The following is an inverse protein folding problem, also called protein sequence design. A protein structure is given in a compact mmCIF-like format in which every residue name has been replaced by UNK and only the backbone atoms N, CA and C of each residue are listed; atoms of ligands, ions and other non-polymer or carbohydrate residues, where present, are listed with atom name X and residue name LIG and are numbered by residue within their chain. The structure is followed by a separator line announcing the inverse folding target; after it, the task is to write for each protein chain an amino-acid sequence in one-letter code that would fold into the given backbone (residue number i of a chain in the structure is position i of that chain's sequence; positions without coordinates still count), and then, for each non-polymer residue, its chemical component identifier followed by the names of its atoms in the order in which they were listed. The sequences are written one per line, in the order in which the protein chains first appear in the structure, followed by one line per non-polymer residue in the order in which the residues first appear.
data_IF_967270473766
#
_entry.id   IF_967270473766
#
_cell.length_a   1.000
_cell.length_b   1.000
_cell.length_c   1.000
_cell.angle_alpha   90.00
_cell.angle_beta   90.00
_cell.angle_gamma   90.00
#
_symmetry.space_group_name_H-M   'P 1'
#
loop_
_entity.id
_entity.type
_entity.pdbx_description
1 polymer ?
#
# COMPACT_ATOMS: atom_id res chain seq x y z
N UNK A 1 -10.86 -24.10 7.63
CA UNK A 1 -9.42 -24.41 6.76
C UNK A 1 -8.33 -23.89 7.54
N UNK A 2 -6.89 -24.89 6.95
CA UNK A 2 -5.84 -24.23 7.17
C UNK A 2 -5.36 -23.39 6.55
N UNK A 3 -4.58 -21.95 6.50
CA UNK A 3 -4.33 -20.87 5.80
C UNK A 3 -3.03 -20.82 5.80
N UNK A 4 -2.27 -20.28 5.02
CA UNK A 4 -0.64 -19.92 5.06
C UNK A 4 -0.90 -18.44 4.39
N UNK A 5 0.05 -17.69 4.94
CA UNK A 5 0.01 -16.41 4.77
C UNK A 5 1.71 -16.32 4.90
N UNK A 6 2.21 -15.71 2.93
CA UNK A 6 3.46 -15.42 2.92
C UNK A 6 3.85 -14.27 3.19
N UNK A 7 4.95 -14.00 4.21
CA UNK A 7 4.88 -12.03 4.60
C UNK A 7 4.00 -11.45 5.55
N UNK A 8 4.13 -11.07 6.09
CA UNK A 8 4.00 -10.26 7.43
C UNK A 8 3.56 -8.91 7.60
N UNK A 9 3.49 -8.19 5.88
CA UNK A 9 3.55 -6.74 5.74
C UNK A 9 1.95 -6.47 6.12
N UNK A 10 1.64 -4.96 5.99
CA UNK A 10 0.17 -4.53 5.72
C UNK A 10 -0.41 -5.14 4.94
N UNK A 11 -0.51 -5.93 4.50
CA UNK A 11 -1.58 -6.75 3.75
C UNK A 11 -1.68 -8.35 3.91
N UNK A 12 -0.62 -9.20 3.87
CA UNK A 12 -0.62 -10.40 4.94
C UNK A 12 -0.95 -10.33 6.27
N UNK A 13 -0.62 -8.92 7.08
CA UNK A 13 -1.02 -8.94 8.64
C UNK A 13 -2.97 -8.64 8.40
N UNK A 14 -3.09 -8.11 7.23
CA UNK A 14 -4.76 -7.94 7.19
C UNK A 14 -5.05 -9.36 6.38
N UNK A 15 -4.65 -9.94 5.45
CA UNK A 15 -5.20 -10.98 5.41
C UNK A 15 -5.29 -11.93 7.00
N UNK A 16 -4.22 -12.38 7.32
CA UNK A 16 -4.26 -12.98 8.35
C UNK A 16 -5.55 -12.31 10.02
N UNK A 17 -5.64 -11.07 9.94
CA UNK A 17 -6.70 -10.82 10.38
C UNK A 17 -8.12 -10.92 10.31
N UNK A 18 -8.73 -10.81 8.41
CA UNK A 18 -9.86 -10.95 7.77
C UNK A 18 -10.22 -12.55 7.96
N UNK A 19 -9.17 -13.58 7.54
CA UNK A 19 -9.23 -14.92 7.55
C UNK A 19 -9.47 -15.66 9.38
N UNK A 20 -8.56 -15.15 10.10
CA UNK A 20 -8.98 -15.49 11.27
C UNK A 20 -10.35 -15.23 11.76
N UNK A 21 -11.00 -13.82 11.77
CA UNK A 21 -12.10 -13.88 11.83
C UNK A 21 -13.22 -13.98 11.27
N UNK A 22 -13.08 -14.74 9.81
CA UNK A 22 -13.91 -15.40 8.96
C UNK A 22 -13.63 -16.84 9.71
N UNK A 23 -12.52 -17.59 10.26
CA UNK A 23 -12.98 -19.16 11.27
C UNK A 23 -11.97 -19.87 10.79
N UNK A 24 -10.76 -19.18 10.38
CA UNK A 24 -9.66 -20.28 9.84
C UNK A 24 -8.67 -19.88 10.45
N UNK A 25 -7.81 -21.10 10.47
CA UNK A 25 -6.77 -21.55 11.13
C UNK A 25 -5.27 -21.01 10.53
N UNK A 26 -4.89 -19.68 10.83
CA UNK A 26 -3.98 -19.13 10.32
C UNK A 26 -2.60 -18.94 10.31
N UNK A 27 -1.65 -19.34 9.53
CA UNK A 27 0.10 -19.47 9.77
C UNK A 27 0.68 -18.03 9.16
N UNK A 28 1.25 -17.25 9.50
CA UNK A 28 1.65 -16.54 8.81
C UNK A 28 3.36 -16.42 8.71
N UNK A 29 3.86 -16.52 7.95
CA UNK A 29 5.26 -16.56 7.73
C UNK A 29 6.56 -15.47 6.90
N UNK A 30 7.15 -14.76 7.79
CA UNK A 30 7.88 -13.77 7.69
C UNK A 30 9.46 -13.39 7.70
N UNK A 31 9.77 -13.18 6.56
CA UNK A 31 11.30 -13.21 6.41
C UNK A 31 12.19 -12.70 7.18
N UNK A 32 11.99 -12.03 7.96
CA UNK A 32 12.78 -10.77 8.77
C UNK A 32 12.53 -10.72 9.94
N UNK A 33 13.24 -10.28 11.14
CA UNK A 33 12.76 -10.47 12.96
C UNK A 33 11.45 -9.61 13.19
N UNK A 34 11.40 -8.28 12.61
CA UNK A 34 10.82 -7.46 12.87
C UNK A 34 11.40 -6.13 13.31
N UNK A 35 12.45 -6.65 14.20
CA UNK A 35 13.47 -5.49 14.40
C UNK A 35 14.02 -4.36 13.66
N UNK A 36 13.59 -4.38 12.27
CA UNK A 36 14.50 -3.50 11.18
C UNK A 36 13.07 -2.51 10.43
N UNK A 37 11.90 -2.50 11.20
CA UNK A 37 10.84 -1.37 10.57
C UNK A 37 11.71 -0.30 10.50
N UNK A 38 11.40 0.26 9.41
CA UNK A 38 11.88 1.68 8.76
C UNK A 38 10.52 2.13 8.70
N UNK A 39 10.40 3.30 9.58
CA UNK A 39 9.39 3.99 9.94
C UNK A 39 9.31 5.33 8.91
N UNK A 40 8.74 5.85 7.78
CA UNK A 40 7.81 6.67 7.24
C UNK A 40 6.11 6.98 7.50
N UNK A 41 6.04 8.03 7.18
CA UNK A 41 3.99 8.08 7.16
C UNK A 41 3.57 7.17 5.88
N UNK A 42 2.37 6.70 6.61
CA UNK A 42 1.29 6.61 5.31
C UNK A 42 -0.18 7.17 5.54
N UNK A 43 -0.34 7.00 4.12
CA UNK A 43 -1.73 7.20 3.76
C UNK A 43 -2.71 6.63 3.92
N UNK A 44 -3.80 6.49 4.75
CA UNK A 44 -5.21 6.00 5.20
C UNK A 44 -6.25 6.18 5.04
N UNK A 45 -6.48 6.06 3.12
CA UNK A 45 -7.54 6.89 2.60
C UNK A 45 -8.89 6.41 3.18
N UNK A 46 -10.25 6.65 2.59
CA UNK A 46 -11.37 6.05 3.23
C UNK A 46 -11.34 4.70 3.13
N UNK A 47 -11.28 3.96 2.27
CA UNK A 47 -11.23 2.64 2.03
C UNK A 47 -10.54 2.33 2.81
N UNK A 48 -9.46 2.40 3.28
CA UNK A 48 -8.71 1.52 3.98
C UNK A 48 -8.78 1.73 5.76
N UNK A 49 -9.50 3.04 5.73
CA UNK A 49 -10.06 3.16 7.48
C UNK A 49 -11.45 2.76 7.45
N UNK A 50 -12.29 2.44 6.19
CA UNK A 50 -13.23 1.53 6.04
C UNK A 50 -13.06 0.12 6.38
N UNK A 51 -12.43 -0.21 5.83
CA UNK A 51 -11.81 -1.76 5.82
C UNK A 51 -10.94 -1.87 7.45
N UNK A 52 -10.09 -1.20 8.24
CA UNK A 52 -9.88 -1.25 9.05
C UNK A 52 -10.78 -0.88 10.46
N UNK A 53 -11.88 -0.12 10.27
CA UNK A 53 -12.79 0.00 11.03
C UNK A 53 -14.17 -1.31 11.20
N UNK A 54 -14.29 -2.27 9.84
CA UNK A 54 -14.87 -3.00 10.12
C UNK A 54 -14.20 -4.48 10.83
N UNK A 55 -12.69 -4.11 11.13
CA UNK A 55 -12.10 -4.88 12.08
C UNK A 55 -12.18 -4.91 13.21
N UNK A 56 -12.62 -3.83 13.58
CA UNK A 56 -12.67 -3.00 15.05
C UNK A 56 -11.41 -2.33 15.57
N UNK A 57 -10.42 -1.83 14.47
CA UNK A 57 -9.38 -1.84 14.46
C UNK A 57 -9.15 -0.57 15.65
N UNK A 58 -8.62 -0.38 16.97
CA UNK A 58 -8.79 1.49 17.57
C UNK A 58 -7.62 2.05 16.79
N UNK A 59 -7.83 3.22 16.14
CA UNK A 59 -7.01 3.75 15.13
C UNK A 59 -6.55 4.77 16.49
N UNK A 60 -6.77 5.11 17.42
CA UNK A 60 -5.78 5.88 18.32
C UNK A 60 -4.22 5.23 18.89
N UNK A 61 -4.58 3.70 18.57
CA UNK A 61 -2.71 3.56 18.68
C UNK A 61 -2.53 3.52 17.60
N UNK A 62 -2.32 4.32 16.63
CA UNK A 62 -1.65 4.79 15.84
C UNK A 62 -1.15 6.31 15.66
N UNK A 63 -1.45 7.16 16.46
CA UNK A 63 -1.67 8.56 16.44
C UNK A 63 -1.81 9.07 15.60
N UNK A 64 -3.24 8.93 15.16
CA UNK A 64 -3.39 9.57 13.70
C UNK A 64 -3.69 10.99 13.36
N UNK A 65 -3.20 11.46 12.06
CA UNK A 65 -3.61 12.86 11.96
C UNK A 65 -4.96 12.77 11.17
N UNK A 66 -5.98 13.40 11.30
CA UNK A 66 -7.21 13.37 10.04
C UNK A 66 -6.88 14.50 9.02
N UNK A 67 -6.94 14.04 7.85
CA UNK A 67 -6.40 14.84 7.01
C UNK A 67 -7.54 15.51 6.37
N UNK A 68 -7.59 17.01 6.32
CA UNK A 68 -9.19 17.05 5.58
C UNK A 68 -8.54 17.49 4.31
N UNK A 69 -7.26 17.57 3.71
CA UNK A 69 -7.12 18.15 2.25
C UNK A 69 -5.62 17.84 1.78
N UNK A 70 -5.77 18.29 0.59
CA UNK A 70 -4.39 17.71 -0.08
C UNK A 70 -4.27 19.48 -0.84
N UNK A 71 -3.35 19.91 -0.44
CA UNK A 71 -2.97 20.94 -1.51
C UNK A 71 -1.69 21.20 -2.21
N UNK A 72 -1.64 21.87 -3.40
CA UNK A 72 -0.78 22.01 -4.30
C UNK A 72 -0.32 22.86 -4.13
N UNK A 73 0.93 23.31 -4.71
CA UNK A 73 2.45 24.43 -4.53
C UNK A 73 3.22 24.40 -5.75
N UNK A 74 3.20 25.46 -6.11
CA UNK A 74 4.82 25.47 -7.23
C UNK A 74 6.13 25.37 -6.26
N UNK A 75 6.69 24.92 -7.00
CA UNK A 75 8.10 25.29 -5.97
C UNK A 75 8.84 26.34 -5.32
N UNK A 76 8.13 27.73 -6.09
CA UNK A 76 8.41 28.75 -5.06
C UNK A 76 7.18 29.01 -3.88
N UNK A 77 6.68 27.76 -3.92
CA UNK A 77 5.73 27.67 -2.82
C UNK A 77 4.20 28.58 -2.81
N UNK A 78 4.14 28.99 -4.44
CA UNK A 78 2.59 29.78 -4.62
C UNK A 78 1.84 28.51 -4.25
N UNK A 79 0.70 29.08 -4.06
CA UNK A 79 -0.49 28.21 -3.91
C UNK A 79 -1.30 27.55 -5.14
N UNK A 80 -1.41 26.47 -5.88
CA UNK A 80 -2.21 26.17 -7.13
C UNK A 80 -3.29 26.03 -6.64
N UNK A 81 -3.82 24.85 -6.29
CA UNK A 81 -5.20 24.36 -6.29
C UNK A 81 -4.91 23.38 -5.06
N UNK A 82 -6.10 23.42 -4.37
CA UNK A 82 -6.83 22.17 -4.01
C UNK A 82 -6.93 21.13 -4.50
N UNK A 83 -6.62 19.80 -4.30
CA UNK A 83 -6.52 18.96 -5.56
C UNK A 83 -7.59 17.30 -4.91
N UNK A 84 -7.30 17.37 -3.73
CA UNK A 84 -8.48 16.02 -3.11
C UNK A 84 -9.15 17.04 -2.36
N UNK A 85 -10.42 16.39 -2.27
CA UNK A 85 -11.59 16.97 -1.67
C UNK A 85 -11.06 17.32 0.38
N UNK A 86 -11.74 18.32 -0.15
CA UNK A 86 -12.12 19.04 1.99
C UNK A 86 -13.34 17.93 2.10
N UNK A 87 -13.49 17.61 3.73
CA UNK A 87 -14.46 17.01 4.08
C UNK A 87 -15.67 17.02 3.58
N UNK A 88 -15.86 18.33 3.08
CA UNK A 88 -17.74 18.70 2.58
C UNK A 88 -17.25 17.95 1.13
N UNK A 89 -16.24 17.88 0.07
CA UNK A 89 -16.53 16.89 -0.62
C UNK A 89 -16.49 15.80 -0.26
N UNK A 90 -15.96 14.97 0.29
CA UNK A 90 -15.97 13.87 1.01
C UNK A 90 -17.73 13.39 1.16
N UNK A 91 -18.42 14.58 1.98
CA UNK A 91 -19.75 14.70 2.21
C UNK A 91 -20.69 14.66 1.32
N UNK A 92 -20.31 15.36 0.43
CA UNK A 92 -20.50 14.99 -1.11
C UNK A 92 -21.19 13.71 -2.15
N UNK A 93 -20.01 12.97 -1.66
CA UNK A 93 -19.74 11.61 -2.03
C UNK A 93 -20.30 10.88 -1.49
N UNK A 94 -20.37 10.69 -0.10
CA UNK A 94 -21.53 9.93 0.57
C UNK A 94 -20.41 9.30 1.28
N UNK A 95 -19.00 9.84 1.62
CA UNK A 95 -17.61 9.16 2.33
C UNK A 95 -17.86 9.42 3.46
N UNK A 96 -17.97 8.76 4.02
CA UNK A 96 -17.77 8.97 6.01
C UNK A 96 -17.07 8.38 6.82
N UNK A 97 -15.88 7.39 5.91
CA UNK A 97 -14.83 6.97 6.84
C UNK A 97 -13.84 8.22 6.95
N UNK A 98 -13.05 8.44 7.82
CA UNK A 98 -11.98 9.61 7.40
C UNK A 98 -10.48 8.78 6.77
N UNK A 99 -9.64 10.09 6.63
CA UNK A 99 -8.59 9.88 6.13
C UNK A 99 -7.53 10.24 6.98
N UNK A 100 -6.86 9.47 7.19
CA UNK A 100 -5.90 9.49 8.40
C UNK A 100 -4.24 9.17 7.87
N UNK A 101 -3.44 10.45 8.45
CA UNK A 101 -2.25 10.16 8.17
C UNK A 101 -1.51 9.42 9.15
N UNK A 102 -0.78 8.24 9.25
CA UNK A 102 -0.21 8.13 10.41
C UNK A 102 1.03 7.70 10.45
N UNK A 103 2.41 7.29 11.12
CA UNK A 103 3.47 6.86 10.91
C UNK A 103 3.17 4.83 10.48
N UNK A 104 3.75 4.65 9.79
CA UNK A 104 3.99 3.25 8.98
C UNK A 104 4.05 1.80 10.02
N UNK A 105 5.35 2.08 11.12
CA UNK A 105 5.41 1.61 11.83
C UNK A 105 4.51 1.04 13.22
N UNK A 106 3.51 2.90 13.39
CA UNK A 106 2.75 2.23 14.55
C UNK A 106 1.12 1.71 13.69
N UNK A 107 1.11 1.72 12.58
CA UNK A 107 0.03 1.05 11.67
C UNK A 107 0.16 -0.51 11.52
N UNK A 108 1.37 -1.08 11.47
CA UNK A 108 1.94 -2.18 11.21
C UNK A 108 1.82 -2.66 12.68
N UNK A 109 2.51 -2.04 13.98
CA UNK A 109 1.62 -2.45 15.40
C UNK A 109 0.42 -2.77 15.41
N UNK A 110 -0.36 -1.93 15.48
CA UNK A 110 -2.08 -2.22 15.27
C UNK A 110 -2.42 -3.36 14.40
N UNK A 111 -1.94 -3.42 12.93
CA UNK A 111 -2.41 -4.55 12.28
C UNK A 111 -2.02 -5.88 13.54
N UNK A 112 -0.84 -5.63 13.59
CA UNK A 112 0.15 -7.35 14.42
C UNK A 112 -0.44 -7.27 15.97
N UNK A 113 -0.88 -6.50 16.51
CA UNK A 113 -1.65 -6.74 17.68
C UNK A 113 -2.98 -7.32 17.74
N UNK A 114 -3.70 -6.47 16.56
CA UNK A 114 -5.25 -7.13 16.35
C UNK A 114 -5.02 -8.57 15.44
N UNK A 115 -4.03 -8.82 14.85
CA UNK A 115 -3.67 -10.75 14.50
C UNK A 115 -3.40 -10.69 15.42
N UNK A 116 -3.01 -10.78 16.58
CA UNK A 116 -3.07 -11.48 17.86
C UNK A 116 -4.13 -11.77 18.67
N UNK A 117 -5.03 -10.99 18.46
CA UNK A 117 -6.52 -10.94 19.21
C UNK A 117 -6.97 -12.65 19.33
N UNK A 118 -7.40 -12.89 20.14
CA UNK A 118 -8.17 -14.00 20.11
C UNK A 118 -9.36 -13.92 19.51
N UNK A 119 -9.92 -14.63 18.59
CA UNK A 119 -11.41 -14.61 17.88
C UNK A 119 -12.15 -15.79 17.40
N UNK A 120 -12.75 -16.24 18.38
CA UNK A 120 -13.92 -17.53 18.75
C UNK A 120 -12.54 -18.60 19.04
N UNK A 121 -12.00 -18.71 19.75
CA UNK A 121 -10.97 -19.12 20.70
C UNK A 121 -9.32 -19.81 19.72
N UNK A 122 -9.77 -18.84 18.82
CA UNK A 122 -8.67 -18.80 17.35
C UNK A 122 -7.32 -17.58 17.80
N UNK A 123 -6.55 -17.66 16.95
CA UNK A 123 -5.26 -16.82 17.36
C UNK A 123 -4.25 -17.35 16.27
N UNK A 124 -3.81 -15.77 15.54
CA UNK A 124 -2.91 -15.98 14.07
C UNK A 124 -1.29 -16.40 14.96
N UNK A 125 -1.17 -17.27 14.45
CA UNK A 125 0.28 -17.98 14.77
C UNK A 125 1.28 -17.14 13.66
N UNK A 126 2.27 -16.41 13.99
CA UNK A 126 3.18 -15.77 13.41
C UNK A 126 4.87 -15.94 13.69
N UNK A 127 5.06 -16.82 12.61
CA UNK A 127 6.19 -17.12 12.40
C UNK A 127 7.47 -16.34 11.76
N UNK A 128 8.36 -15.51 12.58
CA UNK A 128 9.62 -14.91 12.09
C UNK A 128 10.68 -15.64 11.56
N UNK A 129 11.40 -14.89 10.85
CA UNK A 129 13.12 -15.03 10.17
C UNK A 129 12.63 -16.99 8.73
N UNK A 130 11.93 -16.71 8.75
CA UNK A 130 11.31 -17.75 7.71
C UNK A 130 11.07 -17.64 6.22
N UNK A 131 12.18 -17.81 5.96
CA UNK A 131 12.00 -17.16 4.25
C UNK A 131 11.52 -18.51 3.31
N UNK A 132 10.54 -18.00 2.82
CA UNK A 132 9.78 -19.19 1.72
C UNK A 132 10.57 -18.56 0.36
N UNK A 133 11.23 -19.61 -0.22
CA UNK A 133 11.73 -20.42 -1.65
C UNK A 133 10.94 -20.34 -2.71
N UNK A 134 9.63 -21.05 -2.51
CA UNK A 134 8.60 -21.56 -3.22
C UNK A 134 8.12 -21.96 -2.88
N UNK A 135 6.63 -21.61 -4.10
CA UNK A 135 5.44 -22.64 -3.46
C UNK A 135 4.54 -23.11 -4.64
N UNK A 136 4.32 -23.99 -4.20
CA UNK A 136 3.24 -25.22 -5.28
C UNK A 136 1.62 -25.03 -5.36
N UNK A 137 0.96 -24.18 -6.09
CA UNK A 137 -0.03 -23.51 -6.03
C UNK A 137 -0.97 -24.28 -6.03
N UNK A 138 -0.99 -25.90 -6.72
CA UNK A 138 -2.00 -26.28 -6.81
C UNK A 138 -2.04 -27.67 -5.66
N UNK A 139 -1.17 -27.80 -5.07
CA UNK A 139 -1.13 -28.79 -3.53
C UNK A 139 -1.34 -27.63 -2.79
N UNK A 140 -0.81 -26.75 -2.52
CA UNK A 140 -1.13 -25.49 -1.21
C UNK A 140 0.36 -26.02 -0.53
N UNK A 141 1.43 -26.44 -1.14
CA UNK A 141 2.61 -26.29 -0.65
C UNK A 141 3.73 -24.94 -0.61
N UNK A 142 4.22 -24.96 0.73
CA UNK A 142 5.16 -24.06 0.74
C UNK A 142 6.85 -24.48 1.20
N UNK A 143 7.80 -23.90 0.75
CA UNK A 143 8.85 -24.62 0.96
C UNK A 143 9.51 -23.53 1.19
N UNK A 144 10.52 -23.56 2.58
CA UNK A 144 11.03 -22.63 3.22
C UNK A 144 12.46 -22.84 2.85
N UNK A 145 13.62 -22.01 3.33
CA UNK A 145 14.75 -22.09 2.79
C UNK A 145 15.50 -22.91 4.40
N UNK A 146 16.55 -23.78 4.08
CA UNK A 146 16.49 -25.29 5.12
C UNK A 146 15.70 -26.35 4.49
N UNK A 147 14.86 -26.73 3.56
CA UNK A 147 14.08 -27.48 3.52
C UNK A 147 13.04 -27.73 4.18
N UNK A 148 12.37 -26.97 4.89
CA UNK A 148 11.09 -27.01 6.10
C UNK A 148 9.88 -27.27 4.84
N UNK A 149 8.92 -27.92 4.98
CA UNK A 149 7.63 -27.57 3.88
C UNK A 149 6.14 -27.95 5.08
N UNK A 150 5.74 -26.56 4.83
CA UNK A 150 4.31 -26.71 4.96
C UNK A 150 3.33 -26.57 3.88
N UNK A 151 1.88 -27.25 4.54
CA UNK A 151 0.99 -27.02 3.69
C UNK A 151 -0.04 -26.63 4.18
N UNK A 152 -0.91 -25.70 3.05
CA UNK A 152 -2.43 -25.09 3.63
C UNK A 152 -3.16 -25.27 2.61
N UNK A 153 -4.96 -25.41 3.40
CA UNK A 153 -5.73 -25.24 2.33
C UNK A 153 -5.58 -24.41 1.22
N UNK A 154 -5.36 -22.96 1.84
CA UNK A 154 -5.22 -21.68 1.33
C UNK A 154 -4.20 -21.40 1.27
N UNK A 155 -3.15 -20.96 0.42
CA UNK A 155 -2.09 -19.84 0.43
C UNK A 155 -2.19 -18.68 -0.29
N UNK A 156 -2.27 -17.74 0.79
CA UNK A 156 -2.32 -16.45 0.36
C UNK A 156 -0.40 -15.54 0.31
N UNK A 157 -0.33 -15.11 -1.15
CA UNK A 157 1.06 -14.71 -1.49
C UNK A 157 1.04 -12.87 -1.11
N UNK A 158 1.59 -12.83 0.31
CA UNK A 158 2.27 -11.39 0.59
C UNK A 158 3.22 -10.65 0.71
N UNK A 159 4.51 -11.13 0.11
CA UNK A 159 5.77 -11.21 0.28
C UNK A 159 5.94 -10.03 -0.79
N UNK A 160 5.45 -9.06 -0.98
CA UNK A 160 5.58 -7.60 -1.95
C UNK A 160 6.38 -7.61 -3.06
N UNK A 161 7.45 -6.33 -3.22
CA UNK A 161 7.90 -6.40 -4.63
C UNK A 161 8.43 -7.53 -4.70
N UNK A 162 9.40 -7.92 -4.30
CA UNK A 162 10.49 -9.27 -4.15
C UNK A 162 9.53 -10.44 -4.72
N UNK A 163 8.28 -10.76 -4.45
CA UNK A 163 7.74 -11.35 -4.30
C UNK A 163 8.09 -13.33 -5.15
N UNK A 164 8.36 -14.06 -4.20
CA UNK A 164 8.23 -15.29 -4.67
C UNK A 164 7.14 -16.17 -5.37
N UNK A 165 6.14 -15.74 -4.45
CA UNK A 165 4.53 -16.55 -4.83
C UNK A 165 4.19 -16.09 -6.12
N UNK A 166 4.71 -14.73 -6.48
CA UNK A 166 4.03 -14.70 -7.98
C UNK A 166 5.15 -15.37 -9.19
N UNK A 167 5.96 -15.55 -8.90
CA UNK A 167 6.75 -17.06 -9.62
C UNK A 167 5.96 -18.19 -9.93
N UNK A 168 4.83 -18.60 -8.65
CA UNK A 168 4.47 -19.63 -8.82
C UNK A 168 3.02 -19.73 -9.57
N UNK A 169 2.71 -18.19 -9.98
CA UNK A 169 1.71 -18.05 -10.75
C UNK A 169 1.79 -17.80 -12.33
N UNK A 170 3.24 -17.04 -12.40
CA UNK A 170 3.76 -16.59 -13.71
C UNK A 170 4.23 -18.00 -14.15
N UNK A 171 4.92 -18.87 -13.39
CA UNK A 171 5.45 -19.96 -14.36
C UNK A 171 7.14 -19.42 -14.58
N UNK A 172 7.63 -18.21 -14.61
CA UNK A 172 8.88 -17.45 -14.42
C UNK A 172 9.14 -16.60 -13.69
N UNK A 173 10.27 -15.96 -13.51
CA UNK A 173 10.51 -14.47 -12.95
C UNK A 173 9.67 -13.43 -13.81
N UNK A 174 9.23 -12.67 -12.46
CA UNK A 174 8.79 -11.31 -12.68
C UNK A 174 9.85 -10.10 -12.82
N UNK A 175 9.88 -9.58 -13.99
CA UNK A 175 10.70 -8.46 -14.05
C UNK A 175 10.36 -6.83 -13.46
N UNK A 176 11.36 -6.68 -12.75
CA UNK A 176 11.33 -4.92 -12.57
C UNK A 176 11.18 -4.24 -13.33
N UNK A 177 10.77 -3.00 -13.10
CA UNK A 177 10.57 -2.43 -14.24
C UNK A 177 11.17 -0.94 -13.17
N UNK A 178 12.17 -0.08 -13.71
CA UNK A 178 12.78 0.55 -13.51
C UNK A 178 11.72 1.75 -13.72
N UNK A 179 11.28 2.78 -12.89
CA UNK A 179 11.14 4.30 -13.29
C UNK A 179 11.80 5.42 -14.18
N UNK A 180 12.98 5.27 -13.52
CA UNK A 180 13.81 6.24 -13.82
C UNK A 180 13.76 7.22 -12.86
N UNK A 181 13.00 7.25 -11.78
CA UNK A 181 12.74 7.50 -10.86
C UNK A 181 13.82 7.55 -9.06
N UNK A 182 13.89 7.92 -8.25
CA UNK A 182 14.39 7.88 -6.94
C UNK A 182 13.50 8.87 -6.08
N UNK A 183 13.59 8.31 -5.01
CA UNK A 183 12.72 8.97 -3.97
C UNK A 183 13.63 8.84 -2.51
N UNK A 184 13.70 10.26 -2.09
CA UNK A 184 14.17 10.44 -0.83
C UNK A 184 13.07 10.59 0.33
N UNK A 185 13.37 9.98 1.24
CA UNK A 185 12.32 9.98 2.55
C UNK A 185 13.00 10.12 3.87
N UNK A 186 11.99 11.26 4.95
CA UNK A 186 12.96 11.49 6.40
C UNK A 186 11.31 12.02 6.78
N UNK A 187 12.01 12.33 7.79
CA UNK A 187 11.09 12.65 9.08
C UNK A 187 11.59 14.57 9.51
N UNK A 188 10.74 14.80 9.93
CA UNK A 188 11.44 16.25 10.49
C UNK A 188 10.49 16.32 11.94
N UNK A 189 11.08 15.90 13.13
CA UNK A 189 10.64 16.78 14.40
C UNK A 189 9.77 18.05 14.33
N UNK A 190 8.66 18.16 14.59
CA UNK A 190 7.78 19.39 14.86
C UNK A 190 8.46 20.57 16.16
N UNK A 191 9.29 20.23 16.72
CA UNK A 191 9.93 20.63 17.84
C UNK A 191 11.19 21.41 16.97
N UNK A 192 11.71 20.21 16.39
CA UNK A 192 13.27 21.12 15.71
C UNK A 192 13.18 22.15 14.57
N UNK A 193 11.77 21.20 13.94
CA UNK A 193 11.06 22.50 12.76
C UNK A 193 11.31 24.15 13.45
N UNK A 194 10.43 23.93 14.50
CA UNK A 194 10.21 25.53 15.32
C UNK A 194 11.64 26.09 15.73
N UNK A 195 12.83 25.49 15.91
CA UNK A 195 13.54 26.34 15.96
C UNK A 195 14.25 26.91 14.73
N UNK A 196 13.87 27.32 14.00
CA UNK A 196 14.63 27.92 12.54
C UNK A 196 12.83 28.55 12.11
N UNK A 197 12.98 30.05 12.38
CA UNK A 197 11.82 31.00 11.95
C UNK A 197 11.32 30.42 10.54
N UNK A 198 12.16 30.80 9.67
CA UNK A 198 11.93 30.21 8.17
C UNK A 198 11.08 28.96 8.15
N UNK A 199 11.83 28.26 9.00
CA UNK A 199 10.86 26.46 8.53
C UNK A 199 9.52 26.59 9.52
N UNK A 200 9.87 26.89 10.52
CA UNK A 200 8.49 27.56 11.81
C UNK A 200 7.37 28.09 10.63
N UNK A 201 7.53 29.34 9.86
CA UNK A 201 6.68 29.73 9.20
C UNK A 201 6.24 28.55 8.06
N UNK A 202 6.86 28.11 7.31
CA UNK A 202 6.89 26.89 6.22
C UNK A 202 5.78 26.07 6.97
N UNK A 203 6.04 25.56 7.97
CA UNK A 203 5.20 24.78 9.10
C UNK A 203 3.79 25.10 9.24
N UNK A 204 3.49 26.56 9.66
CA UNK A 204 2.40 27.00 10.20
C UNK A 204 1.54 27.73 8.88
N UNK A 205 2.03 27.53 7.60
CA UNK A 205 1.62 27.98 6.18
C UNK A 205 0.83 26.14 5.94
N UNK A 206 1.58 25.26 6.02
CA UNK A 206 1.14 24.11 5.62
C UNK A 206 -0.18 23.80 6.46
N UNK A 207 0.06 23.64 7.99
CA UNK A 207 -0.86 23.07 8.70
C UNK A 207 -0.57 21.75 8.87
N UNK A 208 -1.08 21.16 10.30
CA UNK A 208 -1.00 20.01 11.05
C UNK A 208 -2.06 19.22 10.79
N UNK A 209 -3.06 19.37 9.69
CA UNK A 209 -4.71 18.61 9.11
C UNK A 209 -4.43 18.44 7.77
N UNK A 210 -3.19 18.38 6.73
CA UNK A 210 -3.01 18.06 5.29
C UNK A 210 -2.06 17.56 4.64
N UNK A 211 -2.18 17.36 3.66
CA UNK A 211 -1.05 17.33 2.65
C UNK A 211 -0.66 18.35 1.69
N UNK A 212 0.56 18.64 1.67
CA UNK A 212 1.15 19.81 0.91
C UNK A 212 1.68 18.79 0.08
N UNK A 213 2.03 18.70 -1.46
CA UNK A 213 2.70 18.81 -2.66
C UNK A 213 3.03 19.87 -3.09
N UNK A 214 4.63 19.43 -3.33
CA UNK A 214 4.77 20.85 -3.88
C UNK A 214 5.90 20.44 -5.25
N UNK A 215 5.62 20.81 -6.49
CA UNK A 215 6.18 20.50 -7.54
C UNK A 215 6.93 21.99 -8.29
N UNK A 216 8.35 21.29 -8.20
CA UNK A 216 8.95 21.71 -9.67
C UNK A 216 9.46 21.14 -10.86
N UNK A 217 10.11 22.07 -12.01
CA UNK A 217 10.79 20.64 -13.01
C UNK A 217 11.65 19.44 -12.58
N UNK A 218 12.11 20.23 -11.10
CA UNK A 218 13.18 18.65 -10.79
C UNK A 218 12.16 17.67 -10.24
N UNK A 219 11.48 17.63 -9.68
CA UNK A 219 10.86 16.83 -9.12
C UNK A 219 9.72 17.05 -8.06
N UNK A 220 8.94 16.50 -7.27
CA UNK A 220 7.67 16.08 -6.54
C UNK A 220 7.83 16.05 -4.88
N UNK A 221 7.84 17.11 -4.40
CA UNK A 221 7.51 16.80 -2.47
C UNK A 221 6.40 16.80 -2.13
N UNK A 222 6.40 15.94 -1.14
CA UNK A 222 5.17 15.50 -0.32
C UNK A 222 5.16 15.26 1.12
N UNK A 223 4.61 16.23 1.85
CA UNK A 223 5.15 16.64 2.89
C UNK A 223 3.46 16.81 3.67
N UNK A 224 3.46 16.04 4.98
CA UNK A 224 2.28 15.51 6.10
C UNK A 224 2.33 15.59 7.54
N UNK A 225 2.05 15.75 8.35
CA UNK A 225 1.90 15.23 9.40
C UNK A 225 1.58 13.81 9.97
N UNK A 226 2.45 13.16 11.12
CA UNK A 226 2.14 12.34 11.66
C UNK A 226 2.43 11.92 13.22
N UNK A 227 1.68 10.69 13.82
CA UNK A 227 2.33 11.05 15.18
C UNK A 227 1.44 11.86 15.95
N UNK A 228 0.46 12.33 15.61
CA UNK A 228 -0.69 13.51 16.27
C UNK A 228 -0.44 14.70 16.37
N UNK A 229 0.60 15.18 15.14
CA UNK A 229 0.98 16.04 13.98
C UNK A 229 2.39 16.50 15.32
N UNK A 230 3.06 15.44 15.89
CA UNK A 230 4.84 15.51 16.09
C UNK A 230 5.73 15.79 15.22
N UNK A 231 5.13 14.82 14.56
CA UNK A 231 6.14 14.29 12.97
C UNK A 231 5.71 14.85 11.52
N UNK A 232 7.10 15.64 11.24
CA UNK A 232 6.14 15.90 9.86
C UNK A 232 7.34 14.55 8.59
N UNK A 233 6.30 13.85 8.00
CA UNK A 233 7.11 12.86 7.25
C UNK A 233 7.41 14.12 6.02
N UNK A 234 8.45 13.55 5.05
CA UNK A 234 8.94 13.91 3.59
C UNK A 234 9.25 12.87 3.05
N UNK A 235 8.43 13.08 1.55
CA UNK A 235 9.04 12.34 0.67
C UNK A 235 8.90 12.66 -1.06
N UNK A 236 10.32 13.35 -1.44
CA UNK A 236 11.01 13.67 -2.35
C UNK A 236 11.38 12.57 -3.40
N UNK A 237 10.50 12.66 -4.40
CA UNK A 237 10.49 12.12 -5.68
C UNK A 237 11.24 12.61 -6.55
N UNK A 238 12.28 12.63 -7.60
CA UNK A 238 13.28 13.14 -8.43
C UNK A 238 13.79 12.43 -9.54
N UNK A 239 13.69 13.07 -10.63
CA UNK A 239 14.68 11.87 -11.55
C UNK A 239 15.78 11.02 -10.89
N UNK A 240 16.31 9.43 -11.43
CA UNK A 240 17.16 9.20 -11.28
C UNK A 240 18.67 9.72 -12.32
N UNK A 241 19.71 9.42 -12.08
CA UNK A 241 20.36 9.53 -13.11
C UNK A 241 20.66 8.08 -13.57
N UNK A 242 21.24 7.59 -14.58
CA UNK A 242 21.06 6.10 -15.24
C UNK A 242 22.10 5.25 -14.38
N UNK A 243 23.04 5.61 -13.80
CA UNK A 243 24.16 5.02 -12.73
C UNK A 243 23.15 4.84 -11.76
N UNK A 244 22.64 5.62 -10.97
CA UNK A 244 21.70 5.06 -9.99
C UNK A 244 20.45 4.32 -9.94
N UNK A 245 19.71 4.80 -11.30
CA UNK A 245 18.75 4.09 -11.76
C UNK A 245 19.22 2.40 -11.90
N UNK A 246 20.43 2.07 -13.09
CA UNK A 246 20.43 0.91 -12.53
C UNK A 246 21.17 0.07 -11.48
N UNK A 247 21.81 0.87 -10.53
CA UNK A 247 22.48 0.22 -9.60
C UNK A 247 21.22 0.20 -8.61
N UNK A 248 19.76 0.90 -8.89
CA UNK A 248 18.57 0.42 -7.79
C UNK A 248 17.83 -0.59 -8.03
N UNK A 249 18.33 -1.25 -8.98
CA UNK A 249 17.17 -2.39 -9.03
C UNK A 249 17.30 -3.72 -8.32
N UNK A 250 18.26 -3.31 -7.25
CA UNK A 250 18.75 -4.12 -6.53
C UNK A 250 18.82 -3.85 -4.96
N UNK A 251 18.17 -2.30 -5.34
CA UNK A 251 18.26 -1.54 -3.93
C UNK A 251 17.23 -1.84 -2.91
N UNK A 252 17.85 -1.92 -1.77
CA UNK A 252 16.73 -1.97 -0.68
C UNK A 252 16.19 0.05 -0.12
N UNK A 253 15.25 -0.09 0.24
CA UNK A 253 14.71 0.72 0.75
C UNK A 253 15.08 1.40 2.20
N UNK A 254 15.64 0.29 2.44
CA UNK A 254 17.02 0.79 3.78
C UNK A 254 18.09 1.07 3.11
N UNK A 255 18.52 1.78 2.42
CA UNK A 255 19.70 2.75 2.03
C UNK A 255 19.58 3.73 2.71
N UNK A 256 20.91 4.24 3.19
CA UNK A 256 20.79 5.29 4.00
C UNK A 256 21.13 6.52 2.78
N UNK A 257 20.17 7.23 2.48
CA UNK A 257 20.64 8.85 1.76
C UNK A 257 21.72 9.84 2.55
N UNK A 258 22.55 10.69 1.39
CA UNK A 258 23.09 11.65 2.48
C UNK A 258 22.04 13.25 2.16
N UNK A 259 22.16 13.94 3.24
CA UNK A 259 21.66 15.62 3.38
C UNK A 259 21.93 16.42 1.86
N UNK A 260 23.35 16.06 1.91
CA UNK A 260 23.85 16.66 0.22
C UNK A 260 23.10 16.50 -0.55
N UNK A 261 22.76 15.00 -1.10
CA UNK A 261 22.31 14.80 -2.19
C UNK A 261 21.11 14.76 -2.37
N UNK A 262 20.37 15.15 -1.21
CA UNK A 262 19.03 15.69 -1.07
C UNK A 262 19.02 16.91 -1.71
N UNK A 263 19.99 17.83 -0.76
CA UNK A 263 19.97 19.23 -1.20
C UNK A 263 20.15 19.46 -2.55
N UNK A 264 20.95 18.85 -3.17
CA UNK A 264 21.78 19.32 -4.19
C UNK A 264 20.44 18.64 -5.78
N UNK A 265 19.28 18.29 -5.36
CA UNK A 265 18.42 17.72 -5.91
C UNK A 265 17.10 18.99 -5.82
N UNK A 266 17.17 19.98 -5.03
CA UNK A 266 16.31 20.82 -4.82
C UNK A 266 16.45 22.09 -5.53
N UNK A 267 16.91 22.14 -6.66
CA UNK A 267 16.97 23.45 -7.96
C UNK A 267 15.20 23.43 -8.24
N UNK A 268 15.35 24.75 -8.29
CA UNK A 268 13.70 25.58 -8.79
C UNK A 268 12.79 25.29 -6.90
N UNK A 269 12.84 24.68 -5.86
CA UNK A 269 12.65 25.04 -4.66
C UNK A 269 12.63 26.68 -4.19
N UNK A 270 12.06 27.21 -3.00
CA UNK A 270 12.10 27.98 -2.32
C UNK A 270 13.44 27.26 -0.98
N UNK A 271 13.98 28.41 -0.78
CA UNK A 271 15.15 28.51 0.44
C UNK A 271 14.93 27.78 1.81
N UNK A 272 13.31 28.20 2.16
CA UNK A 272 12.51 27.42 2.80
C UNK A 272 12.37 25.92 2.85
N UNK A 273 12.64 25.50 1.66
CA UNK A 273 12.45 24.19 1.56
C UNK A 273 13.67 23.68 1.82
N UNK A 274 14.99 23.90 1.40
CA UNK A 274 16.25 23.21 1.12
C UNK A 274 16.64 23.36 3.17
N UNK A 275 16.29 24.45 3.76
CA UNK A 275 16.43 24.45 5.06
C UNK A 275 15.57 23.36 5.80
N UNK A 276 14.34 23.32 5.58
CA UNK A 276 13.43 21.96 6.18
C UNK A 276 14.05 20.68 5.84
N UNK A 277 15.07 20.58 4.66
CA UNK A 277 15.33 19.24 4.12
C UNK A 277 16.55 19.01 5.22
N UNK A 278 17.43 19.95 5.36
CA UNK A 278 18.34 19.63 6.28
C UNK A 278 17.98 19.72 7.82
N UNK A 279 16.64 19.36 8.44
CA UNK A 279 16.25 19.22 9.44
C UNK A 279 15.87 17.71 9.52
N UNK A 280 16.07 16.94 8.12
CA UNK A 280 15.83 15.95 8.03
C UNK A 280 16.60 14.18 8.86
N UNK A 281 15.79 13.70 9.36
CA UNK A 281 15.97 12.37 10.59
C UNK A 281 15.90 11.67 9.91
N UNK A 282 16.16 10.06 10.08
CA UNK A 282 16.19 8.91 9.19
C UNK A 282 15.99 9.04 7.89
N UNK A 283 16.67 9.76 6.90
CA UNK A 283 17.05 9.93 5.62
C UNK A 283 17.08 8.25 5.23
N UNK A 284 16.32 8.54 4.14
CA UNK A 284 16.70 7.00 3.31
C UNK A 284 16.14 7.19 1.63
N UNK A 285 17.23 6.56 0.71
CA UNK A 285 17.19 6.67 -0.61
C UNK A 285 16.76 5.72 -1.13
N UNK A 286 15.96 5.06 -2.34
CA UNK A 286 16.30 4.32 -2.80
C UNK A 286 15.48 3.98 -3.96
N UNK A 287 15.72 3.85 -5.18
CA UNK A 287 15.25 3.65 -6.71
C UNK A 287 13.25 3.25 -7.02
N UNK A 288 12.41 4.38 -7.44
CA UNK A 288 11.17 3.57 -7.25
C UNK A 288 11.40 2.50 -8.93
N UNK A 289 10.99 1.02 -8.46
CA UNK A 289 10.37 -0.05 -9.13
C UNK A 289 9.62 -0.49 -9.15
N UNK A 290 8.80 -1.07 -10.30
CA UNK A 290 7.63 -1.61 -10.19
C UNK A 290 7.57 -2.55 -10.86
N UNK A 291 6.37 -3.42 -11.83
CA UNK A 291 6.37 -4.46 -12.38
C UNK A 291 4.91 -4.62 -12.87
N UNK A 292 4.98 -4.82 -13.91
CA UNK A 292 3.50 -5.49 -14.72
C UNK A 292 2.52 -6.14 -13.75
N UNK A 293 1.66 -6.11 -13.84
CA UNK A 293 0.67 -7.12 -13.29
C UNK A 293 0.41 -8.12 -13.54
N UNK A 294 1.01 -9.44 -13.19
CA UNK A 294 0.38 -10.53 -13.61
C UNK A 294 -1.05 -10.92 -14.22
N UNK A 295 -1.92 -11.54 -15.40
CA UNK A 295 -2.66 -11.82 -15.89
C UNK A 295 -3.57 -12.29 -14.98
N UNK A 296 -2.99 -12.87 -13.78
CA UNK A 296 -4.09 -13.11 -13.01
C UNK A 296 -3.29 -12.71 -11.80
N UNK A 297 -4.54 -12.62 -10.61
CA UNK A 297 -3.74 -13.01 -9.03
C UNK A 297 -3.46 -14.32 -8.55
N UNK A 298 -4.41 -15.42 -8.95
CA UNK A 298 -4.63 -16.93 -8.42
C UNK A 298 -4.40 -18.05 -9.49
N UNK A 299 -3.71 -19.15 -8.55
CA UNK A 299 -3.46 -20.47 -9.61
C UNK A 299 -3.97 -21.34 -8.49
N UNK A 300 -4.39 -22.70 -8.55
CA UNK A 300 -5.01 -23.43 -8.03
C UNK A 300 -5.58 -23.19 -6.74
N UNK A 301 -4.76 -23.30 -5.92
CA UNK A 301 -4.90 -22.61 -3.82
C UNK A 301 -3.99 -21.11 -3.30
N UNK A 302 -3.88 -21.02 -4.42
CA UNK A 302 -2.52 -19.42 -4.03
C UNK A 302 -3.52 -18.56 -4.99
N UNK A 303 -3.81 -17.28 -3.93
CA UNK A 303 -3.92 -15.98 -4.35
C UNK A 303 -2.82 -14.81 -3.81
N UNK A 304 -3.07 -14.03 -4.57
CA UNK A 304 -1.84 -12.96 -4.39
C UNK A 304 -2.16 -11.82 -4.04
N UNK A 305 -1.33 -11.00 -3.28
CA UNK A 305 -2.38 -9.68 -2.54
C UNK A 305 -1.04 -8.74 -2.49
N UNK A 306 -1.79 -6.93 -2.36
CA UNK A 306 -0.87 -6.14 -2.23
C UNK A 306 0.68 -6.59 -3.35
N UNK A 307 1.78 -5.63 -3.02
CA UNK A 307 2.56 -5.73 -3.72
C UNK A 307 3.02 -6.48 -4.72
N UNK A 308 2.96 -8.16 -4.04
CA UNK A 308 3.23 -9.32 -4.72
C UNK A 308 1.85 -9.23 -6.15
N UNK A 309 1.17 -9.07 -6.04
CA UNK A 309 0.05 -8.89 -6.93
C UNK A 309 0.13 -7.68 -8.28
N UNK A 310 -0.19 -6.73 -7.21
CA UNK A 310 -0.37 -5.13 -7.88
C UNK A 310 0.75 -3.96 -7.61
N UNK A 311 2.38 -4.35 -7.58
CA UNK A 311 2.82 -3.00 -6.90
C UNK A 311 3.07 -1.97 -7.33
N UNK A 312 2.49 -0.99 -6.60
CA UNK A 312 1.70 0.62 -7.09
C UNK A 312 2.98 1.66 -6.45
N UNK A 313 2.99 2.40 -7.22
CA UNK A 313 4.05 3.90 -6.85
C UNK A 313 3.36 4.94 -6.10
N UNK A 314 4.21 5.58 -5.57
CA UNK A 314 4.12 6.09 -4.19
C UNK A 314 2.63 7.62 -4.21
N UNK A 315 2.29 7.34 -5.94
CA UNK A 315 2.11 9.13 -6.61
C UNK A 315 0.53 9.15 -5.90
N UNK A 316 -0.53 7.34 -5.74
CA UNK A 316 -1.56 7.89 -5.63
C UNK A 316 -2.17 7.76 -3.86
N UNK A 317 -0.83 7.33 -3.03
CA UNK A 317 -0.83 6.69 -1.67
C UNK A 317 -1.88 5.54 -1.83
N UNK A 318 -2.31 4.38 -2.55
CA UNK A 318 -2.63 3.61 -2.45
C UNK A 318 -2.71 2.25 -2.57
N UNK A 319 -0.71 2.18 -1.96
CA UNK A 319 -0.61 0.68 -2.26
C UNK A 319 -1.10 0.11 -1.00
N UNK A 320 -1.30 0.62 0.37
CA UNK A 320 -1.53 0.29 1.29
C UNK A 320 -3.09 -0.42 1.47
N UNK A 321 -3.53 0.67 1.36
CA UNK A 321 -5.12 0.84 0.92
C UNK A 321 -5.64 -0.62 0.36
N UNK A 322 -5.12 -0.77 -1.00
CA UNK A 322 -5.42 -1.62 -1.82
C UNK A 322 -5.25 -3.25 -1.48
N UNK A 323 -4.06 -2.82 -0.58
CA UNK A 323 -3.40 -4.32 0.35
C UNK A 323 -4.51 -4.74 1.09
N UNK A 324 -4.82 -3.64 1.74
CA UNK A 324 -6.18 -3.81 3.16
C UNK A 324 -7.16 -4.49 2.20
N UNK A 325 -8.00 -3.72 1.24
CA UNK A 325 -8.93 -3.96 0.68
C UNK A 325 -8.95 -5.42 -0.01
N UNK A 326 -7.95 -6.12 -0.58
CA UNK A 326 -7.58 -7.83 -0.85
C UNK A 326 -7.66 -8.63 0.17
N UNK A 327 -7.65 -7.99 1.29
CA UNK A 327 -7.57 -9.28 2.77
C UNK A 327 -9.37 -9.23 3.25
N UNK A 328 -9.78 -8.10 2.94
CA UNK A 328 -10.84 -7.62 3.21
C UNK A 328 -12.17 -8.67 2.16
N UNK A 329 -11.91 -8.79 0.62
CA UNK A 329 -12.10 -9.39 -0.29
C UNK A 329 -12.36 -10.81 0.06
N UNK A 330 -11.04 -11.60 0.62
CA UNK A 330 -10.34 -12.69 1.22
C UNK A 330 -11.16 -13.18 2.17
N UNK A 331 -11.71 -12.40 3.00
CA UNK A 331 -12.51 -12.31 4.35
C UNK A 331 -13.82 -12.70 4.11
N UNK A 332 -14.26 -11.77 3.14
CA UNK A 332 -15.66 -11.83 2.64
C UNK A 332 -15.98 -13.10 1.93
N UNK A 333 -15.02 -13.87 1.01
CA UNK A 333 -15.18 -14.62 0.44
C UNK A 333 -14.91 -16.20 1.19
N UNK A 334 -14.42 -16.23 2.31
CA UNK A 334 -14.42 -17.47 2.71
C UNK A 334 -14.41 -17.56 3.81
N UNK A 335 -15.79 -18.01 4.41
CA UNK A 335 -16.71 -17.90 5.39
C UNK A 335 -16.09 -18.77 6.11
N UNK A 336 -16.92 -19.20 7.51
CA UNK A 336 -16.64 -20.20 8.40
C UNK A 336 -16.75 -22.16 7.93
N UNK A 337 -17.90 -21.89 6.64
CA UNK A 337 -18.22 -23.17 6.45
C UNK A 337 -17.17 -23.82 5.33
N UNK A 338 -16.49 -23.12 4.45
CA UNK A 338 -16.05 -22.87 3.53
C UNK A 338 -15.17 -24.11 3.21
N UNK A 339 -15.56 -25.61 2.36
CA UNK A 339 -14.55 -26.43 2.59
C UNK A 339 -13.78 -26.17 1.43
N UNK A 340 -12.36 -27.23 1.39
CA UNK A 340 -10.97 -27.52 0.67
C UNK A 340 -11.35 -26.94 -0.88
N UNK A 341 -12.41 -27.86 -1.22
CA UNK A 341 -12.47 -27.96 -2.63
C UNK A 341 -13.45 -26.79 -3.16
N UNK A 342 -13.87 -26.08 -2.34
CA UNK A 342 -14.50 -24.18 -2.85
C UNK A 342 -13.48 -23.13 -3.51
N UNK A 343 -12.11 -23.64 -2.60
CA UNK A 343 -10.83 -22.36 -2.91
C UNK A 343 -10.64 -22.10 -4.40
N UNK A 344 -10.83 -22.62 -5.17
CA UNK A 344 -10.42 -22.52 -6.47
C UNK A 344 -11.15 -21.46 -7.18
N UNK A 345 -12.88 -22.26 -7.05
CA UNK A 345 -13.65 -21.56 -7.16
C UNK A 345 -14.18 -19.81 -6.59
N UNK A 346 -14.02 -19.80 -5.21
CA UNK A 346 -13.88 -18.73 -4.65
C UNK A 346 -12.59 -17.43 -5.12
N UNK A 347 -11.89 -18.52 -5.35
CA UNK A 347 -10.46 -17.06 -5.79
C UNK A 347 -10.66 -16.83 -7.22
N UNK A 348 -11.48 -17.28 -8.02
CA UNK A 348 -12.21 -16.90 -9.30
C UNK A 348 -12.82 -15.78 -8.86
N UNK A 349 -13.85 -15.80 -7.76
CA UNK A 349 -14.68 -14.85 -7.35
C UNK A 349 -13.36 -13.25 -6.83
N UNK A 350 -12.42 -13.52 -6.13
CA UNK A 350 -11.76 -12.78 -5.68
C UNK A 350 -11.03 -12.34 -6.81
N UNK A 351 -10.55 -13.07 -8.18
CA UNK A 351 -9.64 -12.63 -9.25
C UNK A 351 -10.29 -11.73 -10.07
N UNK A 352 -11.82 -11.88 -9.97
CA UNK A 352 -12.83 -10.60 -10.69
C UNK A 352 -13.33 -9.55 -9.78
N UNK A 353 -13.23 -9.84 -8.86
CA UNK A 353 -13.50 -8.59 -8.43
C UNK A 353 -12.34 -7.42 -7.98
N UNK A 354 -10.91 -8.44 -7.53
CA UNK A 354 -9.78 -7.33 -7.54
C UNK A 354 -9.25 -6.59 -9.00
N UNK A 355 -9.05 -7.82 -9.51
CA UNK A 355 -8.10 -7.54 -10.72
C UNK A 355 -8.34 -6.35 -11.71
N UNK A 356 -9.43 -5.72 -12.23
CA UNK A 356 -9.56 -4.61 -12.71
C UNK A 356 -9.20 -3.47 -12.04
N UNK A 357 -9.90 -3.04 -10.84
CA UNK A 357 -9.91 -2.42 -9.84
C UNK A 357 -8.47 -2.17 -9.32
N UNK A 358 -7.46 -2.81 -9.57
CA UNK A 358 -6.37 -3.05 -8.86
C UNK A 358 -5.07 -2.66 -9.96
N UNK A 359 -5.86 -3.30 -11.05
CA UNK A 359 -4.74 -2.91 -12.37
C UNK A 359 -5.11 -1.34 -12.57
N UNK A 360 -6.07 -1.58 -12.54
CA UNK A 360 -6.00 0.23 -12.81
C UNK A 360 -5.70 1.40 -11.93
N UNK A 361 -5.23 0.91 -10.96
CA UNK A 361 -4.85 2.08 -9.63
C UNK A 361 -3.48 2.01 -9.74
N UNK A 362 -2.99 0.49 -10.35
CA UNK A 362 -1.26 0.38 -10.08
C UNK A 362 -0.82 0.90 -11.75
N UNK A 363 -1.51 0.68 -12.46
CA UNK A 363 -1.30 1.53 -14.31
C UNK A 363 -1.21 3.09 -13.83
N UNK A 364 -2.46 3.20 -13.50
CA UNK A 364 -2.31 5.23 -13.31
C UNK A 364 -1.37 5.22 -12.36
N UNK A 365 -0.58 4.90 -10.92
CA UNK A 365 -0.40 5.39 -10.08
C UNK A 365 0.91 5.60 -10.63
N UNK A 366 1.56 5.00 -11.76
CA UNK A 366 2.52 5.08 -12.47
C UNK A 366 3.04 6.56 -13.29
N UNK A 367 1.71 7.39 -13.27
CA UNK A 367 1.78 8.70 -14.42
C UNK A 367 1.79 9.64 -13.33
N UNK A 368 1.97 11.23 -13.82
CA UNK A 368 1.52 12.33 -12.98
C UNK A 368 -0.06 12.45 -13.46
N UNK A 369 -0.82 13.44 -12.84
CA UNK A 369 -2.32 13.45 -12.79
C UNK A 369 -2.17 14.26 -14.36
N UNK A 370 -1.46 14.71 -15.25
CA UNK A 370 -1.61 15.32 -16.52
C UNK A 370 -1.26 14.45 -17.30
N UNK A 371 -1.10 13.59 -17.16
CA UNK A 371 -0.46 12.28 -18.28
C UNK A 371 -1.30 11.03 -18.39
N UNK A 372 -2.93 11.58 -18.35
CA UNK A 372 -3.86 11.08 -17.91
C UNK A 372 -4.12 9.89 -19.63
N UNK A 373 -3.67 10.44 -20.70
CA UNK A 373 -3.92 9.66 -21.83
C UNK A 373 -3.03 8.53 -21.92
N UNK A 374 -1.44 8.99 -21.15
CA UNK A 374 -0.36 7.49 -21.39
C UNK A 374 -1.01 6.89 -20.56
N UNK A 375 -1.01 6.97 -19.07
CA UNK A 375 -2.06 6.02 -18.35
C UNK A 375 -2.90 5.42 -19.22
N UNK A 376 -4.14 5.70 -19.57
CA UNK A 376 -5.37 5.03 -20.67
C UNK A 376 -4.41 4.00 -21.58
N UNK A 377 -3.36 4.40 -22.39
CA UNK A 377 -2.77 3.95 -23.32
C UNK A 377 -1.78 2.48 -22.47
N UNK A 378 -1.54 2.67 -21.87
CA UNK A 378 -0.94 1.89 -20.61
C UNK A 378 -2.21 0.58 -20.08
N UNK A 379 -2.64 1.11 -19.45
CA UNK A 379 -3.83 0.28 -19.32
C UNK A 379 -4.55 -0.60 -20.25
N UNK A 380 -4.62 -0.23 -21.38
CA UNK A 380 -5.65 -0.85 -22.45
C UNK A 380 -4.37 -1.69 -22.85
N UNK A 381 -3.07 -2.42 -22.23
CA UNK A 381 -2.59 -3.36 -22.22
C UNK A 381 -2.98 -4.83 -21.39
N UNK A 382 -3.61 -4.29 -20.48
CA UNK A 382 -3.85 -5.29 -20.01
C UNK A 382 -5.62 -5.59 -19.39
N UNK A 383 -5.95 -4.03 -20.00
CA UNK A 383 -7.66 -3.83 -20.18
C UNK A 383 -8.07 -3.83 -21.18
N UNK A 384 -8.35 -4.33 -22.30
CA UNK A 384 -8.16 -3.52 -23.47
C UNK A 384 -9.81 -2.49 -23.57
N UNK A 385 -10.92 -2.87 -23.28
CA UNK A 385 -12.03 -2.50 -22.78
C UNK A 385 -12.06 -1.19 -22.13
N UNK A 386 -11.04 -0.88 -20.70
CA UNK A 386 -10.69 -0.01 -19.74
C UNK A 386 -11.34 1.08 -19.95
N UNK A 387 -11.75 1.97 -19.59
CA UNK A 387 -12.40 3.37 -19.73
C UNK A 387 -11.78 4.14 -18.81
N UNK A 388 -10.57 5.34 -18.33
CA UNK A 388 -10.78 6.27 -17.39
C UNK A 388 -11.34 7.19 -16.86
N UNK A 389 -12.73 6.69 -16.30
CA UNK A 389 -14.12 7.81 -15.68
C UNK A 389 -13.66 8.68 -14.41
N UNK A 390 -13.85 9.71 -14.93
CA UNK A 390 -14.29 10.51 -13.37
C UNK A 390 -13.05 11.27 -13.11
N UNK A 391 -12.88 11.60 -11.40
CA UNK A 391 -11.97 11.41 -10.76
C UNK A 391 -11.37 9.82 -10.16
N UNK A 392 -10.18 10.00 -10.72
CA UNK A 392 -9.48 8.33 -9.87
C UNK A 392 -9.32 8.29 -8.18
N UNK A 393 -9.24 9.58 -7.66
CA UNK A 393 -8.97 9.41 -6.31
C UNK A 393 -10.40 9.26 -5.84
N UNK A 394 -11.07 9.75 -6.41
CA UNK A 394 -12.76 9.35 -5.33
C UNK A 394 -13.50 8.14 -5.94
N UNK A 395 -13.30 7.39 -7.36
CA UNK A 395 -13.74 5.94 -7.33
C UNK A 395 -12.88 5.14 -6.25
N UNK A 396 -11.96 5.44 -6.16
CA UNK A 396 -11.07 4.36 -5.34
C UNK A 396 -11.24 4.36 -3.60
N UNK A 397 -11.68 5.76 -3.64
CA UNK A 397 -11.96 6.16 -2.21
C UNK A 397 -13.06 5.54 -1.62
N UNK A 398 -13.96 5.39 -3.08
CA UNK A 398 -15.37 4.11 -2.62
C UNK A 398 -15.60 2.94 -2.65
N UNK A 399 -14.23 2.00 -3.17
CA UNK A 399 -14.44 0.83 -3.19
C UNK A 399 -14.51 0.58 -1.82
N UNK A 400 -15.38 -0.90 -2.26
CA UNK A 400 -15.67 -1.73 -1.01
C UNK A 400 -15.43 -3.26 -1.82
N UNK A 401 -14.44 -3.70 -1.61
CA UNK A 401 -14.72 -5.25 -2.11
C UNK A 401 -15.45 -6.20 -1.27
N UNK A 402 -15.13 -6.13 0.01
CA UNK A 402 -16.19 -6.70 0.71
C UNK A 402 -17.71 -6.79 0.39
N UNK A 403 -18.41 -5.97 0.20
CA UNK A 403 -20.05 -5.73 -0.25
C UNK A 403 -19.69 -6.00 -1.80
N UNK A 404 -18.88 -5.80 -2.92
CA UNK A 404 -19.17 -6.68 -4.04
C UNK A 404 -19.03 -8.07 -4.02
N UNK A 405 -17.96 -9.04 -3.21
CA UNK A 405 -17.65 -10.04 -2.82
C UNK A 405 -19.56 -10.85 -2.31
N UNK A 406 -20.03 -10.18 -1.39
CA UNK A 406 -21.82 -10.15 -0.97
C UNK A 406 -22.53 -10.27 -1.92
N UNK A 407 -22.42 -8.96 -3.00
CA UNK A 407 -23.24 -9.16 -3.64
C UNK A 407 -22.74 -10.28 -5.15
N UNK A 408 -21.81 -10.75 -5.47
CA UNK A 408 -21.53 -11.43 -6.35
C UNK A 408 -22.43 -13.05 -5.89
N UNK A 409 -21.93 -13.13 -4.69
CA UNK A 409 -22.30 -14.90 -3.75
C UNK A 409 -23.72 -14.38 -4.24
N UNK A 410 -24.38 -13.50 -3.57
CA UNK A 410 -26.05 -13.39 -3.72
C UNK A 410 -26.21 -13.40 -5.01
N UNK A 411 -26.02 -13.13 -5.90
CA UNK A 411 -26.15 -13.44 -7.45
C UNK A 411 -26.06 -14.97 -8.03
N UNK A 412 -25.01 -15.45 -7.49
CA UNK A 412 -24.69 -16.68 -7.69
C UNK A 412 -25.37 -17.96 -6.99
N UNK A 413 -25.73 -17.46 -5.87
CA UNK A 413 -26.87 -18.71 -5.20
C UNK A 413 -28.42 -18.89 -5.72
N UNK A 414 -28.74 -17.32 -6.41
CA UNK A 414 -29.96 -17.22 -7.08
C UNK A 414 -29.68 -18.25 -8.34
N UNK A 415 -28.68 -18.16 -9.19
CA UNK A 415 -28.37 -18.59 -10.48
C UNK A 415 -28.73 -20.14 -10.27
N UNK A 416 -27.95 -20.75 -9.14
CA UNK A 416 -27.93 -22.10 -8.75
C UNK A 416 -29.25 -22.72 -7.93
N UNK A 417 -30.37 -21.99 -7.43
CA UNK A 417 -31.41 -21.74 -7.39
C UNK A 417 -32.75 -21.67 -8.67
N UNK A 418 -32.44 -21.61 -10.11
CA UNK A 418 -33.14 -21.56 -10.85
C UNK A 418 -33.01 -22.93 -12.23
#
# INVERSE_FOLDING_TARGET
MKVIIVGAGIGGLGAAIALNRAGHDVEVYESSSFLKEVGAAINLTPNATRVLKSWDCDFETMFPVECETLKLYSGKLEFLQTVASTKEGQEKLGIKDPWLLVHRVDLHNALRSLAKRQFQSRSVTIYLNSKVESVNAETGEVHFKGGRTVRGDLVVGADGLHSRTVEAVLGNGSDKISTGQKVFRFIVPIEKANTNPSVKNLVDRFGLNQTSRICSGRGRMVIYPCRSGTLLNCAFVTPATPAEDLAGRESSWLNVGSVEDLVSCLDGFDDRIREFCKMGEDLKLWSLVTRDPPPTYIKGKLALIGDAAHPMLPHQGQGGAQALEDAAALGALFGPDTAPEQVNDLLNIYNEVRYEHTVTVCITSRVGPDSRNEALKDLKRFLPNAKVAGNPILNTWNSDPAKEVERLLALRRKEDAL
#
